data_IF_822020000194
#
_entry.id   IF_822020000194
#
_cell.length_a   1.000
_cell.length_b   1.000
_cell.length_c   1.000
_cell.angle_alpha   90.00
_cell.angle_beta   90.00
_cell.angle_gamma   90.00
#
_symmetry.space_group_name_H-M   'P 1'
#
loop_
_entity.id
_entity.type
_entity.pdbx_description
1 polymer ?
#
# COMPACT_ATOMS: atom_id res chain seq x y z
N UNK A 1 1.59 -14.81 2.34
CA UNK A 1 2.09 -13.39 3.12
C UNK A 1 2.56 -14.07 4.59
N UNK A 2 3.75 -13.38 4.96
CA UNK A 2 4.42 -14.24 6.00
C UNK A 2 5.19 -13.07 6.90
N UNK A 3 4.69 -11.20 6.10
CA UNK A 3 4.95 -10.46 7.06
C UNK A 3 4.26 -10.02 8.34
N UNK A 4 5.07 -10.24 9.86
CA UNK A 4 3.76 -10.47 11.15
C UNK A 4 3.40 -8.81 10.74
N UNK A 5 4.76 -7.68 10.28
CA UNK A 5 4.29 -6.37 10.25
C UNK A 5 3.04 -6.02 9.80
N UNK A 6 2.62 -6.37 8.43
CA UNK A 6 1.97 -6.44 7.46
C UNK A 6 0.12 -6.80 8.01
N UNK A 7 0.42 -7.69 8.67
CA UNK A 7 -0.91 -8.04 9.47
C UNK A 7 -0.89 -7.34 10.14
N UNK A 8 -0.93 -6.45 10.91
CA UNK A 8 -1.30 -5.49 12.07
C UNK A 8 -1.91 -3.74 11.32
N UNK A 9 -1.37 -3.87 9.97
CA UNK A 9 -1.57 -2.78 8.94
C UNK A 9 -3.40 -2.72 9.77
N UNK A 10 -4.30 -1.60 9.42
CA UNK A 10 -3.99 0.04 9.89
C UNK A 10 -3.16 0.73 10.96
N UNK A 11 -2.78 -0.06 11.56
CA UNK A 11 -1.37 0.90 12.51
C UNK A 11 -0.73 2.16 11.99
N UNK A 12 -0.92 3.11 12.43
CA UNK A 12 0.19 4.27 11.94
C UNK A 12 1.65 3.86 12.78
N UNK A 13 2.33 2.94 12.40
CA UNK A 13 3.57 2.99 12.54
C UNK A 13 4.69 3.13 11.93
N UNK A 14 5.43 3.71 12.10
CA UNK A 14 7.37 3.87 11.38
C UNK A 14 7.42 2.51 10.24
N UNK A 15 6.65 1.86 10.32
CA UNK A 15 6.89 0.63 9.24
C UNK A 15 6.66 0.29 8.02
N UNK A 16 5.71 1.57 7.91
CA UNK A 16 5.06 2.20 6.34
C UNK A 16 5.61 3.00 6.25
N UNK A 17 5.45 3.57 4.84
CA UNK A 17 5.75 4.41 3.70
C UNK A 17 4.62 4.92 3.00
N UNK A 18 3.95 5.53 3.03
CA UNK A 18 2.90 6.03 1.71
C UNK A 18 3.33 6.33 0.62
N UNK A 19 2.92 5.63 -0.26
CA UNK A 19 3.88 6.14 -1.57
C UNK A 19 2.70 6.70 -3.07
N UNK A 20 1.79 6.83 -2.54
CA UNK A 20 1.16 7.38 -3.84
C UNK A 20 -0.74 7.57 -2.87
N UNK A 21 -1.33 8.18 -3.59
CA UNK A 21 -2.52 8.28 -2.95
C UNK A 21 -3.58 8.44 -4.60
N UNK A 22 -4.36 7.60 -4.95
CA UNK A 22 -5.47 7.72 -5.86
C UNK A 22 -6.68 8.31 -5.49
N UNK A 23 -6.97 9.78 -5.41
CA UNK A 23 -8.33 10.17 -5.16
C UNK A 23 -9.46 9.66 -5.52
N UNK A 24 -9.61 9.61 -7.17
CA UNK A 24 -10.38 8.65 -7.70
C UNK A 24 -11.25 7.85 -7.25
N UNK A 25 -10.57 6.79 -6.44
CA UNK A 25 -10.83 5.69 -5.67
C UNK A 25 -10.90 6.01 -4.32
N UNK A 26 -10.47 7.12 -3.99
CA UNK A 26 -10.00 7.73 -2.61
C UNK A 26 -9.32 6.21 -1.84
N UNK A 27 -8.37 5.99 -2.47
CA UNK A 27 -7.73 5.09 -2.05
C UNK A 27 -6.20 5.10 -1.57
N UNK A 28 -5.46 4.86 -0.52
CA UNK A 28 -3.74 5.33 -0.57
C UNK A 28 -2.46 4.08 -0.40
N UNK A 29 -1.90 3.87 -1.31
CA UNK A 29 -0.65 3.08 -1.40
C UNK A 29 0.00 3.49 -0.82
N UNK A 30 0.65 2.49 0.70
CA UNK A 30 1.56 2.17 1.39
C UNK A 30 2.29 1.31 0.96
N UNK A 31 3.54 1.23 1.30
CA UNK A 31 4.99 0.48 1.51
C UNK A 31 5.09 -0.24 3.02
N UNK A 32 5.49 -1.41 3.00
CA UNK A 32 5.77 -2.00 4.14
C UNK A 32 7.48 -1.42 3.74
N UNK A 33 7.52 -0.84 4.97
CA UNK A 33 9.74 -0.12 4.80
C UNK A 33 10.36 -2.08 5.43
N UNK A 34 9.56 -2.92 6.36
CA UNK A 34 10.04 -4.05 6.52
C UNK A 34 10.95 -5.46 5.72
N UNK A 35 9.40 -5.17 4.68
CA UNK A 35 9.39 -6.80 3.42
C UNK A 35 9.23 -6.10 2.18
N UNK A 36 8.51 -4.78 1.96
CA UNK A 36 8.49 -4.79 0.64
C UNK A 36 6.90 -4.49 0.14
N UNK A 37 6.27 -5.23 1.15
CA UNK A 37 4.88 -5.57 0.76
C UNK A 37 4.39 -4.07 0.10
N UNK A 38 3.54 -4.15 -0.96
CA UNK A 38 2.01 -3.00 -0.91
C UNK A 38 1.17 -3.03 -0.84
N UNK A 39 0.13 -1.98 -0.31
CA UNK A 39 -0.71 -2.11 0.46
C UNK A 39 -1.65 -1.32 0.26
N UNK A 40 -2.50 -1.11 -0.46
CA UNK A 40 -3.99 -0.27 -0.40
C UNK A 40 -4.54 -0.41 0.48
N UNK A 41 -4.84 0.89 1.15
CA UNK A 41 -6.01 1.04 1.93
C UNK A 41 -7.42 1.52 0.67
N UNK A 42 -8.73 1.55 1.33
CA UNK A 42 -9.60 2.17 0.78
C UNK A 42 -10.58 2.83 2.08
N UNK A 43 -9.93 4.72 1.65
CA UNK A 43 -10.62 5.43 3.09
C UNK A 43 -12.43 5.18 3.37
N UNK A 44 -13.20 4.28 2.51
CA UNK A 44 -14.65 3.86 3.14
C UNK A 44 -14.73 2.80 3.15
N UNK A 45 -13.74 1.70 2.69
CA UNK A 45 -14.29 0.34 3.12
C UNK A 45 -13.57 -0.14 4.47
N UNK A 46 -12.51 0.44 4.58
CA UNK A 46 -11.68 0.22 5.51
C UNK A 46 -10.85 -0.53 5.19
N UNK A 47 -11.17 -1.45 4.12
CA UNK A 47 -10.56 -2.55 3.68
C UNK A 47 -9.29 -2.47 3.27
N UNK A 48 -8.11 -3.70 3.76
CA UNK A 48 -6.77 -4.00 3.51
C UNK A 48 -7.01 -4.97 2.60
N UNK A 49 -5.76 -3.99 1.48
CA UNK A 49 -5.77 -4.89 0.30
C UNK A 49 -4.11 -5.17 -0.23
N UNK A 50 -3.59 -6.12 -0.31
CA UNK A 50 -2.44 -6.87 -0.51
C UNK A 50 -2.30 -6.48 -2.53
N UNK A 51 -1.25 -5.42 -2.93
CA UNK A 51 -0.93 -5.62 -4.00
C UNK A 51 0.36 -6.07 -4.37
N UNK A 52 0.55 -6.56 -5.78
CA UNK A 52 1.80 -7.12 -6.56
C UNK A 52 2.04 -5.42 -6.84
N UNK A 53 3.28 -5.37 -7.89
CA UNK A 53 3.88 -3.79 -7.73
C UNK A 53 3.13 -3.42 -9.58
N UNK A 54 3.04 -4.80 -10.02
CA UNK A 54 2.00 -4.41 -11.52
C UNK A 54 0.71 -3.64 -11.36
N UNK A 55 0.23 -4.64 -10.21
CA UNK A 55 -1.04 -4.24 -9.86
C UNK A 55 -1.04 -2.58 -9.17
N UNK A 56 -0.51 -2.46 -8.40
CA UNK A 56 -0.36 -1.09 -7.48
C UNK A 56 0.33 -0.03 -8.61
N UNK A 57 0.72 -0.68 -9.76
CA UNK A 57 1.01 0.83 -10.73
C UNK A 57 -0.25 1.02 -11.64
N UNK A 58 -0.97 -0.42 -12.13
CA UNK A 58 -2.10 -0.04 -12.57
C UNK A 58 -3.21 0.73 -11.90
N UNK A 59 -3.66 0.70 -10.49
CA UNK A 59 -4.52 1.63 -9.96
C UNK A 59 -3.87 3.01 -8.93
N UNK A 60 -2.30 3.32 -9.39
CA UNK A 60 -1.65 4.55 -8.73
C UNK A 60 -1.04 4.86 -9.68
N UNK A 61 -1.52 5.80 -10.39
CA UNK A 61 -0.72 6.15 -12.01
C UNK A 61 0.66 6.91 -11.72
N UNK A 62 0.53 7.36 -10.51
CA UNK A 62 1.57 7.98 -9.69
C UNK A 62 3.08 6.91 -9.43
N UNK A 63 3.04 5.71 -8.90
CA UNK A 63 3.28 4.65 -8.58
C UNK A 63 4.60 4.00 -9.34
N UNK A 64 5.70 4.29 -9.62
CA UNK A 64 6.81 3.45 -10.52
C UNK A 64 7.32 2.44 -9.42
N UNK A 65 7.22 1.36 -9.95
CA UNK A 65 7.59 -0.42 -9.66
C UNK A 65 9.31 0.05 -9.61
N UNK A 66 9.99 0.67 -10.45
CA UNK A 66 11.75 0.27 -10.94
C UNK A 66 12.43 1.73 -10.13
N UNK A 67 11.36 2.25 -9.48
CA UNK A 67 12.49 3.41 -8.48
C UNK A 67 12.61 3.10 -7.24
N UNK A 68 12.33 1.55 -6.88
CA UNK A 68 12.17 0.80 -5.02
C UNK A 68 12.47 -0.28 -5.46
#
# INVERSE_FOLDING_TARGET
MSCPKCLKFPVPTSNYEEIAVNETMQSELYRCLTCGQLIKTIALDHGVYYLSPEEAREQFPGFDPSKY
#
